data_IF_676344663113
#
_entry.id   IF_676344663113
#
_cell.length_a   1.000
_cell.length_b   1.000
_cell.length_c   1.000
_cell.angle_alpha   90.00
_cell.angle_beta   90.00
_cell.angle_gamma   90.00
#
_symmetry.space_group_name_H-M   'P 1'
#
loop_
_entity.id
_entity.type
_entity.pdbx_description
1 polymer ?
#
# COMPACT_ATOMS: atom_id res chain seq x y z
N UNK A 1 -2.11 13.30 -13.01
CA UNK A 1 -2.17 12.87 -11.77
C UNK A 1 -1.77 11.40 -10.75
N UNK A 2 -1.41 10.70 -11.27
CA UNK A 2 -1.24 9.28 -10.96
C UNK A 2 0.93 9.73 -10.69
N UNK A 3 1.19 10.54 -11.68
CA UNK A 3 2.69 10.83 -11.99
C UNK A 3 3.07 12.30 -10.95
N UNK A 4 1.90 12.76 -10.54
CA UNK A 4 2.07 14.01 -9.71
C UNK A 4 1.91 13.72 -8.13
N UNK A 5 1.64 12.87 -7.97
CA UNK A 5 2.08 12.74 -6.49
C UNK A 5 3.66 11.44 -6.34
N UNK A 6 4.23 11.87 -5.01
CA UNK A 6 5.30 11.35 -4.60
C UNK A 6 4.84 9.63 -4.32
N UNK A 7 6.10 8.92 -4.61
CA UNK A 7 5.49 7.44 -4.79
C UNK A 7 5.12 6.85 -2.99
N UNK A 8 6.28 7.54 -2.57
CA UNK A 8 6.16 6.67 -1.08
C UNK A 8 6.49 7.95 0.24
N UNK A 9 5.75 7.88 1.06
CA UNK A 9 5.34 8.96 2.45
C UNK A 9 6.81 8.17 3.61
N UNK A 10 7.17 8.93 4.16
CA UNK A 10 7.66 8.53 5.48
C UNK A 10 6.50 7.87 6.38
N UNK A 11 7.50 7.12 7.48
CA UNK A 11 6.46 6.49 8.48
C UNK A 11 5.75 7.79 9.24
N UNK A 12 4.36 7.62 9.61
CA UNK A 12 3.45 8.59 10.50
C UNK A 12 3.93 8.40 11.82
N UNK A 13 4.55 9.78 12.16
CA UNK A 13 4.99 9.55 13.92
C UNK A 13 4.22 9.21 14.63
N UNK A 14 4.36 8.32 15.37
CA UNK A 14 3.72 7.78 16.51
C UNK A 14 2.70 6.52 16.02
N UNK A 15 2.75 6.35 14.78
CA UNK A 15 2.12 5.33 14.58
C UNK A 15 3.11 4.68 14.05
N UNK A 16 2.60 3.29 13.25
CA UNK A 16 2.99 1.99 12.12
C UNK A 16 2.83 2.11 11.20
N UNK A 17 2.20 3.39 10.60
CA UNK A 17 1.34 3.61 8.89
C UNK A 17 2.61 4.11 8.17
N UNK A 18 2.44 3.67 7.10
CA UNK A 18 3.51 3.93 5.92
C UNK A 18 2.40 4.58 4.72
N UNK A 19 2.31 5.58 4.04
CA UNK A 19 1.33 6.07 3.22
C UNK A 19 2.09 5.70 1.82
N UNK A 20 1.39 5.35 0.49
CA UNK A 20 2.13 5.92 -0.85
C UNK A 20 1.42 5.48 -1.86
N UNK A 21 1.61 5.97 -2.84
CA UNK A 21 0.48 5.86 -4.25
C UNK A 21 0.60 4.15 -4.58
N UNK A 22 -0.54 3.90 -5.62
CA UNK A 22 -0.69 2.59 -6.03
C UNK A 22 0.65 2.48 -6.90
N UNK A 23 1.22 1.33 -6.62
CA UNK A 23 1.99 0.60 -6.96
C UNK A 23 1.45 0.20 -8.37
N UNK A 24 2.16 0.26 -9.55
CA UNK A 24 1.40 -0.32 -11.27
C UNK A 24 2.41 -1.64 -11.38
N UNK A 25 1.93 -2.85 -12.27
CA UNK A 25 2.36 -3.31 -12.23
C UNK A 25 3.04 -3.59 -14.25
N UNK A 26 3.73 -4.04 -14.74
CA UNK A 26 5.00 -3.74 -15.71
C UNK A 26 3.71 -3.21 -17.06
N UNK A 27 2.45 -3.55 -17.53
CA UNK A 27 1.77 -3.82 -18.36
C UNK A 27 1.53 -2.00 -18.40
N UNK A 28 1.54 -1.46 -17.26
CA UNK A 28 1.30 0.47 -17.39
C UNK A 28 2.78 1.23 -17.71
N UNK A 29 3.85 0.14 -18.16
CA UNK A 29 5.42 0.99 -18.47
C UNK A 29 4.97 1.91 -19.52
N UNK A 30 4.09 0.90 -20.34
CA UNK A 30 4.33 1.68 -21.89
C UNK A 30 3.61 3.29 -21.90
N UNK A 31 2.89 3.62 -21.09
CA UNK A 31 2.31 4.77 -20.44
C UNK A 31 3.18 5.81 -19.79
N UNK A 32 4.45 5.46 -19.27
CA UNK A 32 5.43 6.28 -18.44
C UNK A 32 6.46 6.29 -18.45
N UNK A 33 6.88 7.48 -18.51
CA UNK A 33 8.65 7.31 -18.30
C UNK A 33 9.53 6.80 -17.28
N UNK A 34 10.24 5.96 -17.87
CA UNK A 34 11.35 5.20 -16.52
C UNK A 34 11.56 6.25 -15.80
N UNK A 35 11.53 6.91 -15.48
CA UNK A 35 11.56 7.88 -13.57
C UNK A 35 9.84 8.06 -12.80
N UNK A 36 9.18 7.90 -13.88
CA UNK A 36 7.60 7.99 -13.05
C UNK A 36 7.51 6.28 -12.79
N UNK A 37 8.03 5.47 -12.94
CA UNK A 37 7.49 4.10 -12.97
C UNK A 37 7.86 3.86 -11.11
N UNK A 38 6.68 3.32 -10.93
CA UNK A 38 6.99 2.73 -9.53
C UNK A 38 6.07 1.39 -9.41
N UNK A 39 6.82 0.47 -9.42
CA UNK A 39 6.06 -0.89 -9.38
C UNK A 39 6.19 -1.74 -7.87
N UNK A 40 5.19 -3.04 -7.69
CA UNK A 40 5.65 -3.57 -6.17
C UNK A 40 7.06 -3.76 -6.11
N UNK A 41 8.19 -3.73 -6.72
CA UNK A 41 9.39 -4.36 -6.08
C UNK A 41 10.10 -3.18 -6.27
N UNK A 42 9.92 -1.78 -6.47
CA UNK A 42 10.17 -0.59 -6.03
C UNK A 42 10.00 0.29 -4.90
N UNK A 43 8.34 -0.28 -4.38
CA UNK A 43 7.88 -0.05 -3.16
C UNK A 43 8.99 -0.78 -1.94
N UNK A 44 8.83 -2.10 -2.37
CA UNK A 44 9.82 -3.20 -1.29
C UNK A 44 11.11 -2.40 -1.29
N UNK A 45 11.71 -1.86 -2.47
CA UNK A 45 13.63 -0.93 -1.84
C UNK A 45 13.23 -0.02 -1.42
N UNK A 46 12.23 1.05 -2.15
CA UNK A 46 12.16 2.20 -1.12
C UNK A 46 11.75 2.63 0.50
N UNK A 47 10.80 0.67 1.02
CA UNK A 47 10.88 0.71 2.49
C UNK A 47 11.83 0.80 2.64
N UNK A 48 12.77 -0.46 2.24
CA UNK A 48 14.46 -0.61 2.89
C UNK A 48 15.21 0.24 2.95
N UNK A 49 15.05 1.16 1.95
CA UNK A 49 15.98 2.50 1.99
C UNK A 49 15.56 3.63 2.99
N UNK A 50 14.45 3.88 3.24
CA UNK A 50 14.16 4.11 4.37
C UNK A 50 14.27 3.81 5.80
N UNK A 51 14.86 2.13 6.26
CA UNK A 51 15.37 1.18 7.21
C UNK A 51 14.25 1.09 7.65
N UNK A 52 13.16 0.77 6.92
CA UNK A 52 12.00 0.26 7.81
C UNK A 52 11.66 -0.97 6.81
N UNK A 53 10.56 -1.70 7.74
CA UNK A 53 10.24 -3.03 7.14
C UNK A 53 8.47 -3.13 7.06
N UNK A 54 7.76 -3.62 5.58
CA UNK A 54 5.97 -3.92 5.86
C UNK A 54 6.11 -5.10 5.77
N UNK A 55 5.15 -5.74 7.22
CA UNK A 55 4.60 -6.47 7.78
C UNK A 55 3.08 -6.55 6.75
N UNK A 56 2.15 -5.35 6.53
CA UNK A 56 1.20 -5.75 6.01
C UNK A 56 0.57 -4.60 4.76
N UNK A 57 -0.08 -4.38 3.84
CA UNK A 57 -0.20 -3.78 2.45
C UNK A 57 -1.95 -3.69 2.89
N UNK A 58 -2.37 -2.69 3.01
CA UNK A 58 -4.15 -2.88 3.40
C UNK A 58 -3.90 -1.45 1.93
N UNK A 59 -4.15 -2.36 0.98
CA UNK A 59 -5.21 -1.54 -0.81
C UNK A 59 -6.61 -1.16 -0.45
N UNK A 60 -6.61 0.03 -0.26
CA UNK A 60 -7.57 1.28 -0.51
C UNK A 60 -8.60 1.00 -2.20
N UNK A 61 -7.96 0.93 -3.00
CA UNK A 61 -8.43 1.05 -4.30
C UNK A 61 -9.66 0.08 -4.95
N UNK A 62 -10.40 0.49 -5.54
CA UNK A 62 -11.65 -0.06 -5.79
C UNK A 62 -11.56 -0.76 -7.17
N UNK A 63 -10.17 -1.03 -7.56
CA UNK A 63 -9.49 -2.06 -8.41
C UNK A 63 -8.97 -3.05 -8.13
N UNK A 64 -8.70 -4.30 -8.72
CA UNK A 64 -7.73 -5.08 -8.71
C UNK A 64 -6.68 -4.94 -9.79
N UNK A 65 -6.69 -3.85 -10.30
CA UNK A 65 -6.33 -3.95 -12.15
C UNK A 65 -4.76 -3.66 -11.90
N UNK A 66 -4.11 -3.03 -11.10
CA UNK A 66 -2.88 -1.88 -10.82
C UNK A 66 -2.00 -2.96 -10.36
N UNK A 67 -2.00 -3.78 -9.57
CA UNK A 67 -0.61 -4.96 -9.33
C UNK A 67 -1.31 -6.37 -8.60
N UNK A 68 -1.21 -7.24 -8.66
CA UNK A 68 -1.10 -8.93 -8.06
C UNK A 68 -0.67 -8.84 -7.14
N UNK A 69 -1.53 -8.99 -5.48
CA UNK A 69 -0.64 -9.78 -4.80
C UNK A 69 0.35 -10.49 -4.81
N UNK A 70 0.38 -11.37 -5.40
CA UNK A 70 1.26 -12.58 -6.21
C UNK A 70 2.81 -11.56 -6.32
N UNK A 71 2.86 -10.43 -6.55
CA UNK A 71 3.95 -10.02 -6.85
C UNK A 71 4.57 -9.03 -6.08
N UNK A 72 3.96 -9.57 -4.75
CA UNK A 72 4.71 -8.41 -3.48
C UNK A 72 5.76 -9.55 -2.90
N UNK A 73 6.36 -9.73 -2.08
CA UNK A 73 7.21 -10.75 -0.95
C UNK A 73 6.02 -11.93 -0.31
N UNK A 74 5.98 -13.05 -0.36
CA UNK A 74 5.25 -13.96 0.36
C UNK A 74 5.29 -14.09 1.87
N UNK A 75 6.31 -12.76 2.58
CA UNK A 75 5.93 -12.33 3.97
C UNK A 75 5.18 -11.63 4.37
N UNK A 76 5.09 -10.55 3.10
CA UNK A 76 4.04 -9.70 3.41
C UNK A 76 2.67 -10.10 3.16
N UNK A 77 1.91 -9.93 4.40
CA UNK A 77 0.38 -9.60 4.33
C UNK A 77 -0.47 -8.85 3.86
N UNK A 78 -1.56 -9.09 3.21
CA UNK A 78 -2.37 -8.37 1.80
C UNK A 78 -4.05 -8.08 2.58
N UNK A 79 -4.26 -7.06 2.49
CA UNK A 79 -5.68 -6.80 3.01
C UNK A 79 -5.90 -5.90 1.96
N UNK A 80 -7.57 -6.51 0.96
CA UNK A 80 -8.28 -5.44 0.10
C UNK A 80 -9.64 -4.77 1.05
N UNK A 81 -9.44 -3.85 1.19
CA UNK A 81 -10.49 -3.33 1.44
C UNK A 81 -10.67 -1.56 0.51
N UNK A 82 -12.17 -2.64 -0.15
CA UNK A 82 -12.61 -1.74 -1.66
C UNK A 82 -13.39 -0.59 -1.13
N UNK A 83 -12.68 0.68 -1.36
CA UNK A 83 -13.13 2.34 -1.19
C UNK A 83 -13.66 2.78 -2.30
N UNK A 84 -14.96 3.30 -2.39
CA UNK A 84 -15.26 4.17 -3.48
C UNK A 84 -14.38 5.61 -3.48
N UNK A 85 -13.79 5.99 -4.59
CA UNK A 85 -13.24 7.41 -4.58
C UNK A 85 -13.91 8.42 -4.59
N UNK A 86 -13.50 9.49 -3.85
CA UNK A 86 -14.58 10.66 -3.95
C UNK A 86 -15.63 10.79 -3.15
N UNK A 87 -15.38 9.55 -2.02
CA UNK A 87 -16.55 9.39 -1.31
C UNK A 87 -15.79 9.28 0.05
N UNK A 88 -17.14 9.54 1.07
CA UNK A 88 -16.61 9.12 2.60
C UNK A 88 -16.44 8.24 2.75
N UNK A 89 -15.77 7.37 3.38
CA UNK A 89 -15.52 5.65 3.67
C UNK A 89 -16.83 5.57 4.33
N UNK A 90 -17.82 4.20 4.16
CA UNK A 90 -18.94 4.05 5.32
C UNK A 90 -18.62 3.81 6.28
N UNK A 91 -19.58 3.46 7.45
CA UNK A 91 -19.42 2.98 8.22
C UNK A 91 -18.81 1.23 8.86
N UNK A 92 -19.11 0.69 7.70
CA UNK A 92 -18.92 -1.03 7.43
C UNK A 92 -16.63 -0.61 6.97
N UNK A 93 -16.49 0.39 5.94
CA UNK A 93 -15.46 0.41 5.60
C UNK A 93 -14.63 0.77 6.68
N UNK A 94 -14.88 1.32 7.16
CA UNK A 94 -14.05 2.07 8.69
C UNK A 94 -13.51 0.73 9.71
N UNK A 95 -14.84 0.06 10.18
CA UNK A 95 -14.79 -1.26 10.55
C UNK A 95 -14.03 -2.37 10.49
N UNK A 96 -13.98 -2.34 8.60
CA UNK A 96 -12.78 -3.51 8.84
C UNK A 96 -11.41 -3.40 8.78
N UNK A 97 -11.02 -1.70 8.42
CA UNK A 97 -10.14 -1.11 8.42
C UNK A 97 -9.17 -1.47 9.89
N UNK A 98 -10.17 -1.00 10.67
CA UNK A 98 -9.88 -0.64 12.24
C UNK A 98 -9.55 -2.60 12.70
N UNK A 99 -10.64 -3.22 12.43
CA UNK A 99 -10.08 -4.91 12.59
C UNK A 99 -8.96 -5.49 12.13
N UNK A 100 -8.40 -5.09 10.84
CA UNK A 100 -7.60 -5.63 10.09
C UNK A 100 -6.09 -4.51 10.51
N UNK A 101 -5.76 -3.48 11.29
CA UNK A 101 -5.10 -3.01 11.80
C UNK A 101 -5.14 -3.36 13.40
N UNK A 102 -5.82 -3.39 14.17
CA UNK A 102 -6.22 -4.41 15.15
C UNK A 102 -5.27 -5.33 15.47
N UNK A 103 -5.71 -6.31 14.26
CA UNK A 103 -5.12 -7.93 14.56
C UNK A 103 -3.96 -7.22 13.77
N UNK A 104 -3.54 -7.10 13.31
CA UNK A 104 -2.36 -6.80 12.72
C UNK A 104 -0.90 -6.78 14.00
N UNK A 105 -1.46 -5.09 15.06
CA UNK A 105 -0.67 -4.89 16.11
C UNK A 105 -0.90 -5.95 17.19
N UNK A 106 -1.65 -6.76 17.23
CA UNK A 106 -1.92 -7.64 18.41
C UNK A 106 -1.01 -9.21 18.26
N UNK A 107 -0.99 -9.21 16.83
CA UNK A 107 -0.44 -10.38 16.11
C UNK A 107 1.28 -10.17 16.18
N UNK A 108 1.36 -8.49 16.37
CA UNK A 108 3.48 -8.35 16.58
C UNK A 108 3.67 -7.55 16.90
N UNK A 109 2.80 -7.66 18.18
CA UNK A 109 3.25 -6.97 19.65
C UNK A 109 4.94 -6.27 19.77
N UNK A 110 5.33 -7.14 19.77
CA UNK A 110 6.93 -7.43 20.00
C UNK A 110 7.93 -6.69 18.80
N UNK A 111 7.36 -6.35 17.53
CA UNK A 111 7.71 -5.56 16.20
C UNK A 111 8.07 -4.16 16.52
#
# INVERSE_FOLDING_TARGET
RWTDYIPLGRRIRGTRFIAFKVPLKESFDLNLRPEERFSPRDLIRKIREQKEELGLIIDLTHTTRYYRPEELPATLSYSKIATVGHEIPNRHTVFQFRCVVKKFLRDNKDN
#
